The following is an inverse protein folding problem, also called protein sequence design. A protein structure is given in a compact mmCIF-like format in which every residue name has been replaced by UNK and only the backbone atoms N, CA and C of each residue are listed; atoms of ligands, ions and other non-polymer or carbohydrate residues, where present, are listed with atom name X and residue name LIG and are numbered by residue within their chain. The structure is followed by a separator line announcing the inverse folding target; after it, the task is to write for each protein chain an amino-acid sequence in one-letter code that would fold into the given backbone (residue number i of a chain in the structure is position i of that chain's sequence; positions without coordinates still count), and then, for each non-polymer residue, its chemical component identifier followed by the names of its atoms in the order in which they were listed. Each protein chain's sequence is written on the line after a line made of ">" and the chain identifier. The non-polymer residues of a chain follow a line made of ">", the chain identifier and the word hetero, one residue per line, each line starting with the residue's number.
data_IF_437565888022
#
_entry.id   IF_437565888022
#
_cell.length_a   1.000
_cell.length_b   1.000
_cell.length_c   1.000
_cell.angle_alpha   90.00
_cell.angle_beta   90.00
_cell.angle_gamma   90.00
#
_symmetry.space_group_name_H-M   'P 1'
#
loop_
_entity.id
_entity.type
_entity.pdbx_description
1 polymer ?
#
# COMPACT_ATOMS: atom_id res chain seq x y z
N UNK A 1 29.33 -2.43 35.31
CA UNK A 1 29.12 -4.20 35.17
C UNK A 1 29.73 -4.21 33.66
N UNK A 2 30.78 -5.02 33.59
CA UNK A 2 30.76 -5.62 32.32
C UNK A 2 30.03 -7.20 32.17
N UNK A 3 29.59 -7.13 30.89
CA UNK A 3 29.44 -8.43 30.58
C UNK A 3 30.27 -9.75 30.82
N UNK A 4 29.82 -10.94 31.20
CA UNK A 4 31.27 -12.17 31.34
C UNK A 4 32.03 -12.17 32.71
N UNK A 5 31.69 -11.60 33.55
CA UNK A 5 32.27 -11.72 34.83
C UNK A 5 31.96 -13.05 35.78
N UNK A 6 33.43 -13.88 35.97
CA UNK A 6 33.13 -15.30 35.80
C UNK A 6 32.78 -15.50 37.27
N UNK A 7 32.24 -14.33 38.50
CA UNK A 7 31.47 -14.46 39.79
C UNK A 7 30.16 -14.57 40.06
N UNK A 8 29.54 -15.20 38.42
CA UNK A 8 27.93 -15.10 38.95
C UNK A 8 27.59 -16.75 38.62
N UNK A 9 26.81 -17.12 39.67
CA UNK A 9 26.28 -18.42 39.43
C UNK A 9 25.29 -18.84 38.53
N UNK A 10 25.31 -19.97 38.18
CA UNK A 10 24.44 -20.38 36.91
C UNK A 10 23.14 -20.05 37.22
N UNK A 11 22.47 -20.14 38.24
CA UNK A 11 21.45 -19.43 38.39
C UNK A 11 21.10 -18.05 37.80
N UNK A 12 21.83 -16.82 38.15
CA UNK A 12 21.28 -16.05 38.14
C UNK A 12 21.95 -15.46 36.48
N UNK A 13 22.80 -16.40 35.84
CA UNK A 13 23.10 -16.35 34.26
C UNK A 13 21.41 -16.85 33.65
N UNK A 14 20.76 -17.78 34.64
CA UNK A 14 19.84 -18.94 34.16
C UNK A 14 18.55 -17.98 34.52
N UNK A 15 18.62 -16.43 35.38
CA UNK A 15 17.36 -15.80 35.56
C UNK A 15 17.48 -14.69 34.64
N UNK A 16 18.60 -14.21 34.09
CA UNK A 16 18.73 -13.11 33.70
C UNK A 16 18.35 -13.70 31.89
N UNK A 17 18.70 -15.14 31.35
CA UNK A 17 18.17 -15.43 30.22
C UNK A 17 17.20 -15.52 30.31
N UNK A 18 16.28 -16.22 31.21
CA UNK A 18 15.18 -16.08 31.34
C UNK A 18 14.32 -14.86 31.43
N UNK A 19 14.49 -13.78 31.61
CA UNK A 19 14.28 -12.84 31.66
C UNK A 19 13.88 -12.18 30.14
N UNK A 20 15.30 -12.49 29.69
CA UNK A 20 15.33 -11.84 28.17
C UNK A 20 14.61 -12.33 27.30
N UNK A 21 14.35 -13.88 27.60
CA UNK A 21 13.38 -14.61 26.65
C UNK A 21 12.09 -14.01 26.89
N UNK A 22 11.81 -14.55 28.00
CA UNK A 22 10.19 -13.64 28.38
C UNK A 22 10.14 -11.96 27.79
N UNK A 23 11.01 -11.76 28.04
CA UNK A 23 10.22 -10.18 27.25
C UNK A 23 10.70 -10.13 25.85
N UNK A 24 11.79 -11.00 25.02
CA UNK A 24 11.36 -11.53 23.69
C UNK A 24 10.19 -12.01 23.08
N UNK A 25 9.61 -12.77 24.08
CA UNK A 25 8.59 -13.86 23.85
C UNK A 25 7.51 -12.63 23.74
N UNK A 26 7.35 -11.93 25.08
CA UNK A 26 6.39 -10.89 25.35
C UNK A 26 5.96 -9.57 24.38
N UNK A 27 7.09 -9.20 23.64
CA UNK A 27 7.38 -8.17 22.59
C UNK A 27 6.75 -9.09 21.17
N UNK A 28 6.92 -9.85 21.06
CA UNK A 28 6.57 -10.74 19.42
C UNK A 28 4.96 -11.14 20.02
N UNK A 29 4.11 -11.92 21.16
CA UNK A 29 2.84 -11.38 21.45
C UNK A 29 2.41 -9.83 21.25
N UNK A 30 2.88 -8.78 21.75
CA UNK A 30 2.40 -7.68 21.87
C UNK A 30 2.73 -7.23 20.29
N UNK A 31 3.50 -7.66 19.16
CA UNK A 31 3.26 -7.40 18.37
C UNK A 31 2.89 -8.12 17.05
N UNK A 32 2.05 -9.29 17.74
CA UNK A 32 1.19 -9.91 16.76
C UNK A 32 -0.66 -9.40 17.53
N UNK A 33 -0.35 -9.51 18.52
CA UNK A 33 -2.01 -8.39 19.00
C UNK A 33 -2.18 -6.83 18.44
N UNK A 34 -0.95 -6.37 18.30
CA UNK A 34 -0.68 -4.99 17.73
C UNK A 34 -1.61 -5.29 16.16
N UNK A 35 -0.74 -5.98 15.43
CA UNK A 35 -1.12 -6.55 14.21
C UNK A 35 -2.69 -7.01 14.17
N UNK A 36 -2.90 -8.20 14.76
CA UNK A 36 -4.61 -8.92 14.53
C UNK A 36 -5.74 -7.81 14.85
N UNK A 37 -5.32 -6.42 15.87
CA UNK A 37 -6.32 -5.26 15.96
C UNK A 37 -6.75 -4.77 14.40
N UNK A 38 -5.53 -4.54 13.78
CA UNK A 38 -6.13 -4.41 12.11
C UNK A 38 -6.29 -4.89 11.51
N UNK A 39 -5.78 -6.02 11.35
CA UNK A 39 -6.02 -7.05 10.27
C UNK A 39 -7.77 -7.09 10.22
N UNK A 40 -7.99 -7.65 12.13
CA UNK A 40 -9.74 -7.59 12.22
C UNK A 40 -10.28 -6.43 11.84
N UNK A 41 -9.81 -5.47 11.33
CA UNK A 41 -10.50 -4.50 11.08
C UNK A 41 -11.36 -3.26 12.12
N UNK A 42 -10.77 -3.95 13.91
CA UNK A 42 -11.69 -3.44 14.84
C UNK A 42 -10.46 -2.24 15.23
N UNK A 43 -10.42 -0.88 14.57
CA UNK A 43 -9.80 0.25 14.79
C UNK A 43 -10.50 1.28 14.74
N UNK A 44 -10.05 2.43 16.02
CA UNK A 44 -11.17 3.10 15.57
C UNK A 44 -11.17 4.21 15.06
N UNK A 45 -12.33 5.00 14.32
CA UNK A 45 -12.34 5.78 13.45
C UNK A 45 -11.27 6.81 13.43
N UNK A 46 -10.47 7.28 14.18
CA UNK A 46 -9.48 8.29 14.06
C UNK A 46 -8.43 7.70 13.74
N UNK A 47 -7.58 5.95 13.33
CA UNK A 47 -6.99 5.97 12.37
C UNK A 47 -7.49 6.19 11.20
N UNK A 48 -8.69 6.08 10.73
CA UNK A 48 -9.43 6.43 9.29
C UNK A 48 -8.87 8.13 8.98
N UNK A 49 -8.75 8.56 10.20
CA UNK A 49 -8.81 10.27 9.96
C UNK A 49 -7.43 10.48 9.93
N UNK A 50 -6.58 9.66 10.82
CA UNK A 50 -5.08 9.98 11.23
C UNK A 50 -4.18 10.05 9.44
N UNK A 51 -4.90 8.64 8.87
CA UNK A 51 -4.45 8.59 7.57
C UNK A 51 -5.04 9.37 6.28
N UNK A 52 -6.08 9.90 6.51
CA UNK A 52 -7.32 10.99 5.45
C UNK A 52 -5.93 12.38 5.92
N UNK A 53 -5.19 12.31 6.62
CA UNK A 53 -4.22 13.68 6.93
C UNK A 53 -3.15 13.26 6.39
N UNK A 54 -2.76 11.89 6.66
CA UNK A 54 -1.26 12.19 5.91
C UNK A 54 -1.66 11.87 4.48
N UNK A 55 -2.74 11.54 4.18
CA UNK A 55 -2.76 11.09 2.72
C UNK A 55 -2.79 12.63 2.13
N UNK A 56 -3.83 13.27 2.57
CA UNK A 56 -3.63 14.87 2.53
C UNK A 56 -2.06 15.24 2.18
N UNK A 57 -1.66 15.86 2.89
CA UNK A 57 -0.36 16.24 3.27
C UNK A 57 0.77 15.94 2.31
N UNK A 58 0.03 14.44 1.56
CA UNK A 58 1.21 14.07 0.56
C UNK A 58 0.28 13.92 -0.82
N UNK A 59 -0.67 14.95 -0.72
CA UNK A 59 -1.08 15.09 -2.25
C UNK A 59 -1.16 15.71 -3.06
N UNK A 60 -0.71 14.93 -4.78
CA UNK A 60 0.14 15.50 -5.27
C UNK A 60 1.97 15.58 -5.24
N UNK A 61 2.02 14.03 -4.60
CA UNK A 61 3.70 14.37 -4.92
C UNK A 61 4.66 14.42 -5.66
N UNK A 62 5.76 14.88 -5.68
CA UNK A 62 6.37 14.63 -7.16
C UNK A 62 6.72 13.07 -8.13
N UNK A 63 7.15 13.20 -9.14
CA UNK A 63 7.60 11.99 -9.49
C UNK A 63 9.25 11.71 -8.73
N UNK A 64 8.93 10.20 -8.01
CA UNK A 64 10.43 9.86 -7.65
C UNK A 64 10.93 8.78 -9.01
N UNK A 65 12.07 8.89 -8.67
CA UNK A 65 12.72 7.70 -9.96
C UNK A 65 12.20 6.20 -9.79
N UNK A 66 11.78 6.27 -10.72
CA UNK A 66 11.24 4.20 -10.66
C UNK A 66 11.22 3.76 -12.09
N UNK A 67 11.46 2.11 -12.12
CA UNK A 67 11.72 2.01 -13.55
C UNK A 67 10.46 2.15 -14.39
N UNK A 68 10.81 2.23 -16.23
CA UNK A 68 9.88 3.20 -16.92
C UNK A 68 8.49 2.05 -17.21
N UNK A 69 7.65 2.23 -17.81
CA UNK A 69 6.39 1.77 -17.61
C UNK A 69 6.83 -0.01 -18.29
N UNK A 70 7.57 -0.10 -19.25
CA UNK A 70 7.56 -1.45 -19.59
C UNK A 70 8.54 -2.48 -19.12
N UNK A 71 9.05 -1.65 -18.13
CA UNK A 71 10.09 -2.55 -17.17
C UNK A 71 8.98 -3.03 -16.04
N UNK A 72 8.11 -1.94 -15.28
CA UNK A 72 7.53 -2.33 -14.05
C UNK A 72 6.37 -3.05 -14.87
N UNK A 73 5.67 -3.34 -15.80
CA UNK A 73 4.98 -4.23 -16.49
C UNK A 73 5.70 -5.28 -16.41
N UNK A 74 6.75 -5.51 -16.98
CA UNK A 74 7.35 -6.67 -17.02
C UNK A 74 7.80 -7.32 -15.64
N UNK A 75 8.36 -6.62 -14.59
CA UNK A 75 8.26 -6.92 -13.41
C UNK A 75 6.86 -7.71 -12.60
N UNK A 76 5.76 -6.10 -12.50
CA UNK A 76 4.62 -7.18 -12.09
C UNK A 76 4.49 -8.32 -12.81
N UNK A 77 4.46 -8.58 -14.45
CA UNK A 77 3.96 -10.05 -14.84
C UNK A 77 4.64 -11.10 -14.68
N UNK A 78 6.10 -11.18 -14.26
CA UNK A 78 6.66 -12.20 -13.61
C UNK A 78 7.06 -12.27 -12.15
N UNK A 79 6.36 -11.32 -11.03
CA UNK A 79 5.75 -11.42 -10.13
C UNK A 79 4.32 -12.33 -9.61
N UNK A 80 3.44 -11.62 -10.71
CA UNK A 80 2.64 -12.32 -10.75
C UNK A 80 2.96 -14.42 -11.24
N UNK A 81 3.38 -14.37 -12.43
CA UNK A 81 4.15 -15.40 -12.93
C UNK A 81 4.40 -16.73 -11.39
N UNK A 82 5.32 -15.74 -10.73
CA UNK A 82 5.95 -16.55 -9.22
C UNK A 82 4.49 -16.76 -8.36
N UNK A 83 4.03 -15.77 -8.44
CA UNK A 83 2.74 -16.11 -7.25
C UNK A 83 1.73 -17.50 -7.98
N UNK A 84 2.00 -17.22 -8.81
CA UNK A 84 0.59 -18.62 -9.89
C UNK A 84 1.50 -20.17 -9.23
N UNK A 85 3.03 -19.86 -10.35
CA UNK A 85 3.73 -20.97 -9.77
C UNK A 85 3.59 -21.17 -7.98
N UNK A 86 3.65 -20.87 -7.20
CA UNK A 86 3.81 -21.02 -5.73
C UNK A 86 2.68 -21.33 -5.37
N UNK A 87 1.20 -20.38 -5.35
CA UNK A 87 0.02 -20.66 -4.99
C UNK A 87 -1.44 -21.42 -6.00
N UNK A 88 -1.34 -21.70 -6.88
CA UNK A 88 -1.98 -22.07 -8.15
C UNK A 88 -3.05 -21.18 -8.46
N UNK A 89 -2.92 -19.59 -7.68
CA UNK A 89 -3.67 -18.88 -8.12
C UNK A 89 -2.65 -17.22 -8.35
N UNK A 90 -3.01 -16.35 -9.06
CA UNK A 90 -2.77 -15.21 -9.88
C UNK A 90 -2.93 -14.18 -8.55
N UNK A 91 -2.55 -14.02 -7.39
CA UNK A 91 -2.67 -12.44 -6.92
C UNK A 91 -3.87 -12.86 -5.96
N UNK A 92 -4.08 -13.94 -4.96
CA UNK A 92 -4.61 -14.00 -3.92
C UNK A 92 -4.46 -12.70 -2.78
N UNK A 93 -4.96 -11.09 -2.93
CA UNK A 93 -5.18 -10.29 -1.95
C UNK A 93 -5.99 -10.44 -1.24
N UNK A 94 -5.47 -10.62 0.18
CA UNK A 94 -6.86 -10.69 1.61
C UNK A 94 -7.47 -9.65 1.54
N UNK A 95 -8.55 -10.06 0.93
CA UNK A 95 -9.56 -8.48 0.95
C UNK A 95 -11.42 -9.28 0.90
N UNK A 96 -11.75 -8.21 0.97
CA UNK A 96 -13.40 -8.78 0.41
C UNK A 96 -13.69 -9.18 -0.73
N UNK A 97 -14.66 -10.46 -0.95
CA UNK A 97 -14.72 -10.74 -2.57
C UNK A 97 -15.31 -9.63 -2.88
N UNK A 98 -14.31 -9.38 -4.17
CA UNK A 98 -14.20 -8.70 -5.34
C UNK A 98 -15.50 -8.94 -6.44
N UNK A 99 -16.23 -7.96 -6.85
CA UNK A 99 -17.14 -8.08 -7.88
C UNK A 99 -16.49 -9.10 -8.91
N UNK A 100 -16.73 -10.20 -9.73
CA UNK A 100 -16.01 -10.95 -10.70
C UNK A 100 -15.84 -10.06 -12.15
N UNK A 101 -14.32 -9.94 -12.05
CA UNK A 101 -14.57 -9.01 -13.62
C UNK A 101 -15.26 -9.39 -14.61
N UNK A 102 -15.15 -8.31 -15.78
CA UNK A 102 -15.63 -9.10 -16.78
C UNK A 102 -14.94 -9.84 -17.50
N UNK A 103 -13.76 -10.18 -17.65
CA UNK A 103 -13.19 -10.99 -17.81
C UNK A 103 -13.22 -12.66 -17.21
N UNK A 104 -13.69 -12.59 -16.07
CA UNK A 104 -13.71 -13.57 -15.18
C UNK A 104 -15.60 -13.88 -15.66
N UNK A 105 -16.23 -13.23 -15.96
CA UNK A 105 -17.70 -13.41 -16.28
C UNK A 105 -17.58 -13.64 -17.74
N UNK A 106 -16.70 -13.53 -18.55
CA UNK A 106 -16.49 -13.64 -20.01
C UNK A 106 -16.08 -15.90 -20.13
N UNK A 107 -15.12 -15.51 -18.92
CA UNK A 107 -14.32 -16.87 -18.73
C UNK A 107 -15.29 -17.97 -18.16
N UNK A 108 -16.04 -17.49 -17.41
CA UNK A 108 -17.28 -18.33 -16.69
C UNK A 108 -18.47 -18.58 -17.77
N UNK A 109 -18.58 -17.60 -18.84
CA UNK A 109 -19.62 -17.45 -19.98
C UNK A 109 -19.13 -19.08 -20.94
N UNK A 110 -17.84 -18.89 -21.49
CA UNK A 110 -17.14 -19.20 -22.44
C UNK A 110 -16.00 -20.44 -21.85
N UNK A 111 -16.49 -20.85 -21.17
CA UNK A 111 -15.70 -22.05 -20.30
C UNK A 111 -15.04 -23.24 -21.47
N UNK A 112 -16.23 -23.27 -22.06
CA UNK A 112 -16.36 -24.42 -23.12
C UNK A 112 -16.20 -24.28 -24.65
N UNK A 113 -16.28 -23.09 -24.97
CA UNK A 113 -16.16 -22.24 -26.25
C UNK A 113 -14.96 -21.82 -26.78
N UNK A 114 -14.28 -22.84 -27.50
CA UNK A 114 -12.92 -22.62 -28.51
C UNK A 114 -12.83 -21.17 -28.93
N UNK A 115 -13.87 -20.48 -29.58
CA UNK A 115 -14.21 -19.60 -30.32
C UNK A 115 -13.70 -18.13 -29.77
N UNK A 116 -14.51 -18.20 -28.48
CA UNK A 116 -14.19 -17.03 -26.68
C UNK A 116 -12.67 -16.73 -26.68
N UNK A 117 -11.70 -17.70 -27.07
CA UNK A 117 -10.63 -17.95 -26.22
C UNK A 117 -9.59 -16.64 -26.43
N UNK A 118 -9.85 -15.69 -27.75
CA UNK A 118 -9.04 -14.65 -28.23
C UNK A 118 -9.99 -13.50 -27.28
N UNK A 119 -11.24 -13.42 -27.52
CA UNK A 119 -11.57 -12.35 -26.61
C UNK A 119 -11.30 -12.50 -25.23
N UNK A 120 -11.52 -13.51 -24.47
CA UNK A 120 -10.73 -13.49 -22.84
C UNK A 120 -9.44 -12.88 -22.64
N UNK A 121 -8.79 -13.90 -23.43
CA UNK A 121 -7.08 -13.29 -23.58
C UNK A 121 -7.58 -11.43 -23.63
N UNK A 122 -7.36 -11.34 -24.55
CA UNK A 122 -8.14 -9.67 -24.82
C UNK A 122 -8.53 -8.79 -23.53
N UNK A 123 -9.80 -9.36 -23.01
CA UNK A 123 -10.58 -8.81 -21.75
C UNK A 123 -9.51 -8.95 -20.69
N UNK A 124 -8.89 -10.29 -19.92
CA UNK A 124 -7.94 -10.63 -19.56
C UNK A 124 -6.75 -9.51 -19.54
N UNK A 125 -6.04 -9.61 -20.71
CA UNK A 125 -4.95 -8.54 -20.69
C UNK A 125 -5.30 -6.96 -20.51
N UNK A 126 -7.02 -6.67 -21.00
CA UNK A 126 -6.81 -4.99 -20.64
C UNK A 126 -7.22 -4.91 -19.45
N UNK A 127 -8.22 -5.62 -18.55
CA UNK A 127 -8.03 -5.41 -17.05
C UNK A 127 -7.10 -5.53 -16.29
N UNK A 128 -5.74 -6.30 -16.97
CA UNK A 128 -4.65 -6.42 -16.16
C UNK A 128 -3.62 -5.16 -16.47
N UNK A 129 -3.86 -4.89 -17.44
CA UNK A 129 -3.42 -3.31 -18.29
C UNK A 129 -3.70 -2.36 -16.97
N UNK A 130 -4.91 -2.25 -17.37
CA UNK A 130 -5.39 -1.38 -16.16
C UNK A 130 -5.25 -0.89 -15.02
N UNK A 131 -5.07 -2.39 -14.40
CA UNK A 131 -4.90 -2.59 -12.54
C UNK A 131 -3.83 -2.04 -12.80
N UNK A 132 -2.58 -1.95 -13.77
CA UNK A 132 -1.56 -1.71 -13.17
C UNK A 132 -0.89 -0.56 -13.92
N UNK A 133 -2.08 0.24 -14.67
CA UNK A 133 -2.11 1.99 -14.82
C UNK A 133 -2.66 2.90 -13.59
N UNK A 134 -4.00 2.00 -13.32
CA UNK A 134 -4.11 2.61 -11.63
C UNK A 134 -3.20 2.65 -9.99
N UNK A 135 -2.04 2.04 -10.76
CA UNK A 135 -0.99 1.80 -9.49
C UNK A 135 -1.36 0.60 -9.11
N UNK A 136 -2.24 -0.23 -9.02
CA UNK A 136 -2.24 -1.18 -8.39
C UNK A 136 -1.22 -2.62 -8.54
N UNK A 137 0.03 -1.87 -9.72
CA UNK A 137 1.74 -2.54 -9.82
C UNK A 137 2.02 -2.97 -8.38
N UNK A 138 2.65 -3.97 -8.27
CA UNK A 138 3.42 -4.59 -7.14
C UNK A 138 4.76 -3.69 -7.12
N UNK A 139 4.90 -3.13 -8.22
CA UNK A 139 6.51 -1.85 -7.80
C UNK A 139 5.86 -0.69 -7.32
N UNK A 140 5.89 -1.02 -5.55
CA UNK A 140 5.79 0.53 -5.31
C UNK A 140 6.58 0.34 -3.94
N UNK A 141 7.10 2.00 -4.00
CA UNK A 141 7.76 2.54 -2.75
C UNK A 141 7.35 2.07 -1.30
N UNK A 142 8.06 1.77 -0.43
CA UNK A 142 7.09 1.75 0.92
C UNK A 142 8.37 1.98 2.24
N UNK A 143 7.47 2.95 2.64
CA UNK A 143 8.52 3.41 3.96
C UNK A 143 7.42 3.00 4.91
N UNK A 144 8.23 2.48 6.09
CA UNK A 144 7.34 2.25 7.01
C UNK A 144 7.92 2.99 8.51
N UNK A 145 7.13 3.90 9.16
CA UNK A 145 7.28 4.54 9.81
C UNK A 145 6.09 4.34 11.10
N UNK A 146 6.93 4.25 12.56
CA UNK A 146 6.25 4.58 13.94
C UNK A 146 6.27 5.86 14.50
N UNK A 147 5.44 6.08 14.50
CA UNK A 147 4.63 7.01 14.86
C UNK A 147 4.19 7.26 16.58
N UNK A 148 4.53 7.83 17.45
CA UNK A 148 4.19 8.37 18.79
C UNK A 148 3.81 9.89 18.86
N UNK A 149 2.42 9.26 19.21
CA UNK A 149 1.81 10.81 19.60
C UNK A 149 0.91 10.91 21.02
N UNK A 150 1.59 12.18 21.62
CA UNK A 150 1.15 12.52 23.37
C UNK A 150 -0.38 11.99 23.07
N UNK A 151 -0.77 12.15 24.66
CA UNK A 151 -2.21 12.07 24.88
C UNK A 151 -2.93 13.47 24.36
N UNK A 152 -1.80 14.48 24.48
CA UNK A 152 -2.84 16.20 23.78
C UNK A 152 -2.78 15.90 22.64
N UNK A 153 -2.21 14.89 22.00
CA UNK A 153 -2.05 14.70 20.22
C UNK A 153 -1.54 15.74 19.53
N UNK A 154 -0.62 15.95 20.02
CA UNK A 154 1.22 16.31 19.64
C UNK A 154 2.14 14.82 19.07
N UNK A 155 2.50 14.78 17.96
CA UNK A 155 3.26 14.34 18.16
C UNK A 155 4.75 14.63 18.15
N UNK A 156 5.42 13.54 18.54
CA UNK A 156 6.23 13.50 19.86
C UNK A 156 7.16 12.88 19.14
N UNK A 157 7.39 12.28 18.19
CA UNK A 157 8.24 11.15 17.85
C UNK A 157 7.74 10.52 16.25
N UNK A 158 8.53 10.24 15.44
CA UNK A 158 8.35 9.73 14.05
C UNK A 158 9.71 9.06 13.58
N UNK A 159 9.62 7.58 13.99
CA UNK A 159 10.96 6.36 13.49
C UNK A 159 10.77 6.09 12.58
N UNK A 160 11.84 5.87 11.79
CA UNK A 160 11.83 5.05 10.95
C UNK A 160 12.22 3.78 11.15
N UNK A 161 11.74 2.57 10.77
CA UNK A 161 11.13 1.35 10.96
C UNK A 161 11.95 1.04 9.43
N UNK A 162 11.67 1.04 8.30
CA UNK A 162 12.07 0.80 7.44
C UNK A 162 11.88 1.76 5.48
N UNK A 163 12.89 1.32 4.64
CA UNK A 163 13.40 2.55 3.81
C UNK A 163 12.77 1.77 2.89
N UNK A 164 12.49 3.07 1.67
CA UNK A 164 11.54 2.53 0.33
C UNK A 164 12.60 1.92 -0.48
N UNK A 165 14.21 2.05 -0.23
CA UNK A 165 15.11 1.97 -1.02
C UNK A 165 15.32 3.34 -2.32
N UNK A 166 14.31 4.28 -2.61
CA UNK A 166 14.46 5.16 -3.17
C UNK A 166 14.67 6.92 -1.62
N UNK A 167 16.14 6.90 -2.22
CA UNK A 167 16.25 8.12 -0.82
C UNK A 167 15.43 9.35 -0.83
N UNK A 168 15.00 9.89 -2.40
CA UNK A 168 14.35 10.69 -2.51
C UNK A 168 12.54 10.69 -1.39
N UNK A 169 11.92 9.60 -2.14
CA UNK A 169 10.97 9.44 -1.33
C UNK A 169 11.00 9.11 0.05
N UNK A 170 12.01 8.50 0.24
CA UNK A 170 12.17 8.14 1.78
C UNK A 170 12.31 9.57 2.76
N UNK A 171 13.41 10.52 1.77
CA UNK A 171 13.37 12.31 2.87
C UNK A 171 11.95 12.73 2.54
N UNK A 172 10.99 12.80 1.46
CA UNK A 172 9.96 13.23 0.98
C UNK A 172 8.70 12.96 2.15
N UNK A 173 9.21 11.59 2.49
CA UNK A 173 7.91 11.09 3.33
C UNK A 173 8.31 11.65 5.11
N UNK A 174 9.70 11.84 5.02
CA UNK A 174 10.00 12.05 6.74
C UNK A 174 9.82 13.87 6.64
N UNK A 175 9.92 14.41 5.50
CA UNK A 175 8.92 15.65 5.65
C UNK A 175 8.04 15.87 5.79
N UNK A 176 7.41 15.46 5.45
CA UNK A 176 5.87 15.50 5.28
C UNK A 176 4.77 15.01 6.33
N UNK A 177 5.69 13.88 6.93
CA UNK A 177 4.35 13.21 7.99
C UNK A 177 4.21 14.30 9.50
N UNK A 178 4.85 15.25 10.08
CA UNK A 178 5.43 16.09 10.82
C UNK A 178 4.42 17.06 10.96
N UNK A 179 4.09 18.01 9.66
CA UNK A 179 3.65 18.81 9.59
C UNK A 179 1.87 18.40 9.32
N UNK A 180 2.06 16.70 9.05
CA UNK A 180 0.51 16.81 8.39
C UNK A 180 -0.43 16.44 9.95
N UNK A 181 0.69 15.96 10.79
CA UNK A 181 -0.12 15.80 12.65
C UNK A 181 0.19 16.61 13.69
N UNK A 182 1.04 17.47 13.27
CA UNK A 182 1.18 18.91 13.80
C UNK A 182 0.22 19.65 14.83
N UNK A 183 -0.95 19.32 14.51
CA UNK A 183 -1.92 19.92 14.66
C UNK A 183 -3.23 18.67 14.71
N UNK A 184 -3.12 17.58 15.20
CA UNK A 184 -3.94 16.46 15.32
C UNK A 184 -5.04 16.30 16.12
N UNK A 185 -5.95 15.87 16.68
CA UNK A 185 -6.60 15.36 17.69
C UNK A 185 -6.08 15.02 18.87
N UNK A 186 -6.55 14.87 19.82
CA UNK A 186 -6.26 13.79 20.72
C UNK A 186 -6.41 12.80 20.60
N UNK A 187 -5.88 11.37 20.77
CA UNK A 187 -6.41 10.14 20.59
C UNK A 187 -7.61 9.93 21.93
N UNK A 188 -8.46 9.61 21.20
CA UNK A 188 -9.57 8.98 22.55
C UNK A 188 -9.74 7.92 23.29
N UNK A 189 -10.12 8.06 24.21
CA UNK A 189 -9.79 7.24 25.69
C UNK A 189 -10.10 6.07 25.00
N UNK A 190 -11.08 5.50 24.47
CA UNK A 190 -11.67 4.36 24.07
C UNK A 190 -10.98 3.78 22.81
N UNK A 191 -10.49 4.44 21.99
CA UNK A 191 -9.20 3.96 21.02
C UNK A 191 -8.55 2.27 21.91
N UNK A 192 -8.55 1.78 21.26
CA UNK A 192 -7.83 0.16 21.70
C UNK A 192 -5.76 0.82 21.49
N UNK A 193 -5.20 0.60 22.33
CA UNK A 193 -3.77 0.98 22.24
C UNK A 193 -3.34 2.47 22.57
N UNK A 194 -4.26 3.24 23.09
CA UNK A 194 -3.87 4.59 23.82
C UNK A 194 -3.45 4.46 25.22
N UNK A 195 -2.41 4.81 25.61
CA UNK A 195 -1.78 4.55 27.14
C UNK A 195 -1.74 5.98 27.45
N UNK A 196 -1.70 6.22 28.73
CA UNK A 196 -1.83 7.45 29.00
C UNK A 196 -0.37 8.16 28.73
N UNK A 197 0.54 7.83 28.30
CA UNK A 197 1.49 9.12 27.35
C UNK A 197 1.34 9.25 26.36
N UNK A 198 0.40 8.63 25.45
CA UNK A 198 -0.14 8.84 24.18
C UNK A 198 -0.99 7.30 23.79
N UNK A 199 -0.35 7.01 22.61
CA UNK A 199 -0.89 6.70 21.34
C UNK A 199 0.10 5.77 20.04
N UNK A 200 0.94 4.88 20.04
CA UNK A 200 1.94 4.28 19.31
C UNK A 200 1.11 3.69 18.46
N UNK A 201 1.53 3.87 17.02
CA UNK A 201 0.93 3.42 15.77
C UNK A 201 2.43 3.05 14.88
N UNK A 202 2.16 2.07 14.02
CA UNK A 202 2.84 2.04 12.83
C UNK A 202 2.22 2.08 11.90
N UNK A 203 2.70 2.80 10.59
CA UNK A 203 2.19 2.64 9.38
C UNK A 203 2.94 2.25 8.24
N UNK A 204 3.11 1.88 6.93
CA UNK A 204 3.53 1.88 5.51
C UNK A 204 2.57 2.97 4.83
N UNK A 205 3.59 4.09 4.15
CA UNK A 205 3.33 4.70 3.31
C UNK A 205 3.73 3.90 1.42
N UNK A 206 3.14 3.86 1.37
CA UNK A 206 3.05 3.61 -0.02
C UNK A 206 3.00 4.38 -1.42
N UNK A 207 4.11 4.62 -2.02
CA UNK A 207 4.15 5.40 -3.34
C UNK A 207 4.21 4.87 -4.68
N UNK A 208 3.35 4.96 -5.47
CA UNK A 208 3.15 4.25 -6.73
C UNK A 208 2.81 5.76 -8.11
N UNK A 209 3.64 4.92 -9.21
CA UNK A 209 3.41 5.63 -10.17
C UNK A 209 1.87 4.91 -11.07
N UNK A 210 0.95 6.18 -11.06
CA UNK A 210 -0.10 6.07 -11.55
C UNK A 210 -0.19 6.76 -13.23
N UNK A 211 -0.56 5.94 -14.29
CA UNK A 211 -0.83 6.13 -15.95
C UNK A 211 -1.98 6.63 -16.15
N UNK A 212 -3.45 6.40 -15.26
CA UNK A 212 -4.70 6.88 -15.29
C UNK A 212 -5.49 8.16 -15.15
N UNK A 213 -5.59 8.46 -16.54
CA UNK A 213 -6.17 10.36 -16.07
C UNK A 213 -7.43 9.77 -17.00
N UNK A 214 -8.45 10.80 -16.47
CA UNK A 214 -9.86 11.01 -16.83
C UNK A 214 -9.79 11.31 -17.90
N UNK A 215 -10.97 10.98 -18.69
CA UNK A 215 -11.37 11.13 -19.96
C UNK A 215 -11.84 12.38 -20.58
N UNK A 216 -12.16 12.96 -19.28
CA UNK A 216 -13.03 14.47 -19.19
C UNK A 216 -11.56 15.57 -18.99
N UNK A 217 -10.53 15.20 -18.72
CA UNK A 217 -9.55 15.75 -18.25
C UNK A 217 -8.66 16.28 -19.46
N UNK A 218 -8.66 15.14 -20.55
CA UNK A 218 -8.05 15.31 -21.99
C UNK A 218 -8.42 16.72 -22.64
N UNK A 219 -7.55 17.28 -23.35
CA UNK A 219 -8.12 17.99 -24.26
C UNK A 219 -7.77 17.65 -25.53
N UNK A 220 -8.79 18.56 -26.32
CA UNK A 220 -9.00 18.31 -27.60
C UNK A 220 -7.98 18.65 -28.85
N UNK A 221 -7.66 17.66 -29.66
CA UNK A 221 -6.38 18.09 -30.55
C UNK A 221 -5.42 17.25 -30.61
N UNK A 222 -4.32 17.20 -29.94
CA UNK A 222 -3.28 16.31 -29.41
C UNK A 222 -3.54 14.89 -29.15
N UNK A 223 -4.39 15.70 -27.84
CA UNK A 223 -5.24 14.11 -27.21
C UNK A 223 -6.05 13.00 -28.04
N UNK A 224 -6.95 13.10 -29.22
CA UNK A 224 -7.52 12.68 -29.83
C UNK A 224 -6.77 11.46 -30.61
N UNK A 225 -5.07 11.89 -30.93
CA UNK A 225 -4.53 11.23 -31.44
C UNK A 225 -3.94 10.45 -30.96
N UNK A 226 -3.65 10.94 -29.55
CA UNK A 226 -3.14 10.09 -29.10
C UNK A 226 -4.05 8.59 -28.51
N UNK A 227 -5.31 9.35 -28.03
CA UNK A 227 -6.47 8.36 -27.81
C UNK A 227 -6.76 7.27 -28.83
N UNK A 228 -6.77 7.49 -30.50
CA UNK A 228 -6.69 6.91 -31.69
C UNK A 228 -5.14 6.17 -31.77
N UNK A 229 -4.38 6.28 -31.78
CA UNK A 229 -3.13 5.61 -31.54
C UNK A 229 -3.37 4.35 -30.27
N UNK A 230 -3.73 4.59 -29.12
CA UNK A 230 -4.20 3.65 -27.92
C UNK A 230 -4.80 2.71 -28.86
N UNK A 231 -6.05 3.32 -29.12
CA UNK A 231 -7.30 2.32 -29.68
C UNK A 231 -6.87 1.50 -30.91
N UNK A 232 -5.82 1.88 -31.96
CA UNK A 232 -5.38 1.19 -32.88
C UNK A 232 -4.28 0.01 -32.62
N UNK A 233 -3.66 0.55 -31.10
CA UNK A 233 -2.72 -0.67 -30.55
C UNK A 233 -3.19 -1.59 -29.62
N UNK A 234 -4.44 -1.62 -29.27
CA UNK A 234 -5.54 -2.44 -28.37
C UNK A 234 -5.34 -1.66 -26.86
N UNK A 235 -4.99 -0.73 -26.70
CA UNK A 235 -4.96 -0.29 -25.16
C UNK A 235 -5.88 0.55 -24.61
N UNK A 236 -7.00 0.99 -25.37
CA UNK A 236 -8.11 1.36 -24.64
C UNK A 236 -8.89 0.40 -23.90
N UNK A 237 -7.75 0.15 -23.00
CA UNK A 237 -8.77 -0.75 -21.69
C UNK A 237 -9.36 0.71 -20.54
N UNK A 238 -10.29 1.51 -21.30
CA UNK A 238 -11.39 2.37 -20.25
C UNK A 238 -11.72 2.07 -19.41
N UNK A 239 -11.56 2.17 -18.02
CA UNK A 239 -12.80 2.13 -16.87
C UNK A 239 -13.49 2.85 -16.99
N UNK A 240 -14.82 2.78 -16.57
CA UNK A 240 -16.06 3.33 -16.15
C UNK A 240 -16.43 2.57 -15.22
N UNK A 241 -16.15 4.19 -14.17
CA UNK A 241 -16.38 4.22 -12.55
C UNK A 241 -17.96 4.47 -12.70
N UNK A 242 -18.54 3.27 -12.09
CA UNK A 242 -19.77 3.08 -12.14
C UNK A 242 -20.65 4.40 -11.93
N UNK A 243 -20.08 4.22 -10.75
CA UNK A 243 -20.50 5.80 -9.29
C UNK A 243 -20.07 6.66 -10.10
N UNK A 244 -19.69 7.27 -10.33
CA UNK A 244 -19.22 8.71 -11.05
C UNK A 244 -19.52 8.79 -12.05
N UNK A 245 -19.63 8.26 -12.79
CA UNK A 245 -19.86 8.10 -14.62
C UNK A 245 -18.43 8.38 -15.47
N UNK A 246 -17.50 8.39 -14.46
CA UNK A 246 -15.89 8.49 -15.40
C UNK A 246 -15.40 7.50 -15.60
N UNK A 247 -15.05 8.18 -17.14
CA UNK A 247 -14.29 7.01 -17.81
C UNK A 247 -12.25 7.76 -17.86
N UNK A 248 -11.52 6.39 -17.14
CA UNK A 248 -10.07 6.51 -17.22
C UNK A 248 -9.35 5.90 -18.34
N UNK A 249 -8.64 6.32 -18.90
CA UNK A 249 -7.66 6.02 -19.88
C UNK A 249 -6.35 6.25 -19.58
N UNK A 250 -5.52 5.07 -20.05
CA UNK A 250 -4.05 4.99 -19.97
C UNK A 250 -3.37 6.18 -20.45
N UNK A 251 -2.48 7.12 -20.22
CA UNK A 251 -1.80 8.39 -20.48
C UNK A 251 -0.36 8.25 -20.18
N UNK A 252 0.45 7.76 -20.81
CA UNK A 252 1.91 7.14 -20.50
C UNK A 252 2.55 8.95 -20.94
N UNK A 253 2.05 9.78 -21.23
CA UNK A 253 2.57 10.52 -21.24
C UNK A 253 2.81 11.64 -19.88
N UNK A 254 1.52 11.58 -18.54
CA UNK A 254 1.41 12.29 -17.82
C UNK A 254 1.16 11.23 -16.52
N UNK A 255 2.28 10.91 -16.39
CA UNK A 255 2.77 10.11 -15.24
C UNK A 255 2.18 10.37 -14.01
N UNK A 256 1.59 10.26 -13.05
CA UNK A 256 1.58 10.98 -11.61
C UNK A 256 1.90 10.03 -10.43
N UNK A 257 2.50 10.55 -9.56
CA UNK A 257 2.06 9.58 -8.31
C UNK A 257 0.97 9.88 -7.65
N UNK A 258 0.98 8.98 -6.58
CA UNK A 258 -0.08 8.81 -5.48
C UNK A 258 1.01 7.93 -4.41
N UNK A 259 0.35 8.36 -3.00
CA UNK A 259 0.66 8.15 -2.22
C UNK A 259 -0.19 7.66 -1.19
N UNK A 260 -0.48 6.51 -0.53
CA UNK A 260 -1.12 5.94 0.13
C UNK A 260 -0.88 5.35 1.17
N UNK A 261 -1.53 5.65 2.29
CA UNK A 261 -0.74 5.53 4.01
C UNK A 261 -2.12 4.14 4.41
N UNK A 262 -1.16 2.97 5.03
CA UNK A 262 -1.93 1.82 5.56
C UNK A 262 -1.30 1.99 7.22
N UNK A 263 -2.15 1.68 7.93
CA UNK A 263 -1.85 1.33 9.19
C UNK A 263 -1.72 0.11 9.72
N UNK A 264 -0.13 -0.46 10.30
CA UNK A 264 0.25 -1.82 10.32
C UNK A 264 -0.43 -2.11 11.34
N UNK A 265 -0.14 -1.53 12.50
CA UNK A 265 -0.13 -2.01 13.74
C UNK A 265 -0.19 -0.65 14.69
N UNK A 266 -1.09 -1.03 15.72
CA UNK A 266 -1.48 -0.42 17.03
C UNK A 266 -0.70 -1.12 17.93
N UNK A 267 -0.65 -1.14 18.97
CA UNK A 267 0.05 -0.76 20.45
C UNK A 267 -0.66 -0.87 21.09
#
# INVERSE_FOLDING_TARGET
>A
MRPGDPSLSAESLAAEEHARVSERVQGIVDERRARDRVDTGRIHPYFGQLRAQLEKQMDAPPLFDMPSFPKQLLYSYAEKARQFGATGSPGSMPGPRQAPKPGELIARRARNEPGYNRLRGLTQAGEELQDFAHGVSTMKLVVTLELLQGADGTLREVKLISRSGNRAYDDYVLQSVPPALAKFPAPPSDAMGVHTDGIRSVWAVEGRVVYARKLSDMKQGTDNVYLAALAAAGFLAGNFEETTGEVYVIDLRNPHFECRSRLLRVY
#
